data_IF_946746284018
#
_entry.id   IF_946746284018
#
_cell.length_a   1.000
_cell.length_b   1.000
_cell.length_c   1.000
_cell.angle_alpha   90.00
_cell.angle_beta   90.00
_cell.angle_gamma   90.00
#
_symmetry.space_group_name_H-M   'P 1'
#
loop_
_entity.id
_entity.type
_entity.pdbx_description
1 polymer ?
#
# COMPACT_ATOMS: atom_id res chain seq x y z
N UNK A 1 -15.22 -24.78 20.70
CA UNK A 1 -16.90 -24.56 19.66
C UNK A 1 -15.85 -24.51 18.44
N UNK A 2 -16.21 -25.16 17.32
CA UNK A 2 -16.53 -24.77 15.77
C UNK A 2 -17.15 -23.94 15.31
N UNK A 3 -16.70 -22.65 14.90
CA UNK A 3 -17.39 -21.62 14.54
C UNK A 3 -18.16 -21.99 12.96
N UNK A 4 -19.78 -21.88 13.33
CA UNK A 4 -20.43 -22.44 12.45
C UNK A 4 -20.17 -21.25 10.89
N UNK A 5 -18.97 -20.43 10.88
CA UNK A 5 -19.25 -19.39 9.69
C UNK A 5 -17.64 -19.99 9.19
N UNK A 6 -16.99 -20.64 9.86
CA UNK A 6 -15.68 -20.74 8.79
C UNK A 6 -15.59 -22.26 8.86
N UNK A 7 -15.73 -23.03 7.61
CA UNK A 7 -15.63 -24.11 6.98
C UNK A 7 -15.01 -25.18 7.66
N UNK A 8 -13.18 -24.47 7.53
CA UNK A 8 -12.02 -25.53 7.40
C UNK A 8 -11.50 -25.04 8.36
N UNK A 9 -10.50 -25.41 9.34
CA UNK A 9 -9.30 -25.10 10.30
C UNK A 9 -8.48 -23.93 10.06
N UNK A 10 -7.94 -24.22 8.83
CA UNK A 10 -6.71 -23.36 7.73
C UNK A 10 -7.85 -21.67 8.12
N UNK A 11 -9.08 -21.97 7.99
CA UNK A 11 -10.15 -20.32 7.64
C UNK A 11 -9.92 -19.98 9.07
N UNK A 12 -9.92 -20.94 10.13
CA UNK A 12 -10.40 -20.31 11.60
C UNK A 12 -8.93 -19.79 12.08
N UNK A 13 -7.74 -20.48 11.75
CA UNK A 13 -6.68 -19.94 12.02
C UNK A 13 -5.91 -18.84 11.22
N UNK A 14 -6.30 -18.41 10.03
CA UNK A 14 -6.36 -17.53 9.08
C UNK A 14 -6.98 -16.25 10.03
N UNK A 15 -8.19 -16.82 10.31
CA UNK A 15 -8.73 -14.97 11.04
C UNK A 15 -8.88 -15.10 12.68
N UNK A 16 -8.34 -16.07 12.83
CA UNK A 16 -7.52 -15.97 15.04
C UNK A 16 -6.35 -15.06 14.29
N UNK A 17 -5.52 -15.71 13.31
CA UNK A 17 -3.87 -15.06 13.42
C UNK A 17 -4.00 -13.72 12.39
N UNK A 18 -4.32 -13.14 12.05
CA UNK A 18 -4.66 -12.31 10.43
C UNK A 18 -5.58 -10.85 10.85
N UNK A 19 -6.81 -11.51 11.28
CA UNK A 19 -8.11 -10.62 11.42
C UNK A 19 -8.29 -10.18 12.93
N UNK A 20 -8.38 -10.75 14.02
CA UNK A 20 -8.85 -11.04 15.16
C UNK A 20 -7.58 -10.12 16.24
N UNK A 21 -8.44 -9.27 17.18
CA UNK A 21 -7.48 -8.15 17.93
C UNK A 21 -7.45 -9.23 19.27
N UNK A 22 -6.24 -9.15 19.81
CA UNK A 22 -6.03 -9.56 21.09
C UNK A 22 -6.54 -8.65 22.54
N UNK A 23 -6.86 -8.96 23.08
CA UNK A 23 -7.38 -7.94 24.35
C UNK A 23 -6.86 -8.92 25.65
N UNK A 24 -6.26 -8.12 26.92
CA UNK A 24 -5.57 -8.83 27.86
C UNK A 24 -6.81 -9.10 28.73
N UNK A 25 -6.38 -10.81 29.13
CA UNK A 25 -8.12 -11.25 29.88
C UNK A 25 -8.61 -12.04 29.23
N UNK A 26 -8.79 -12.00 27.72
CA UNK A 26 -9.97 -12.61 26.71
C UNK A 26 -8.80 -13.43 26.00
N UNK A 27 -7.87 -13.10 25.09
CA UNK A 27 -7.46 -13.57 24.22
C UNK A 27 -7.73 -12.97 23.06
N UNK A 28 -7.68 -13.86 22.19
CA UNK A 28 -7.86 -13.35 20.76
C UNK A 28 -9.56 -13.30 20.28
N UNK A 29 -10.05 -12.41 19.73
CA UNK A 29 -11.95 -12.00 18.84
C UNK A 29 -11.98 -13.89 18.02
N UNK A 30 -13.03 -14.00 18.03
CA UNK A 30 -13.24 -15.14 17.56
C UNK A 30 -14.02 -14.19 15.97
N UNK A 31 -14.25 -15.19 15.13
CA UNK A 31 -14.72 -14.52 13.84
C UNK A 31 -15.82 -13.85 13.88
N UNK A 32 -17.29 -14.20 14.34
CA UNK A 32 -18.28 -13.16 14.98
C UNK A 32 -18.35 -12.24 15.47
N UNK A 33 -17.14 -11.85 16.46
CA UNK A 33 -16.62 -10.36 17.30
C UNK A 33 -15.80 -9.75 16.02
N UNK A 34 -14.43 -10.24 15.55
CA UNK A 34 -14.29 -9.74 14.53
C UNK A 34 -15.25 -9.13 13.58
N UNK A 35 -15.80 -9.54 12.73
CA UNK A 35 -17.22 -9.33 11.80
C UNK A 35 -17.81 -7.85 12.68
N UNK A 36 -18.38 -8.24 13.86
CA UNK A 36 -19.08 -7.15 14.64
C UNK A 36 -18.36 -6.46 14.80
N UNK A 37 -17.13 -5.99 15.44
CA UNK A 37 -16.06 -4.71 15.59
C UNK A 37 -16.05 -4.56 14.54
N UNK A 38 -15.87 -4.80 13.15
CA UNK A 38 -16.02 -3.84 11.73
C UNK A 38 -16.84 -3.18 11.85
N UNK A 39 -18.13 -4.46 12.07
CA UNK A 39 -19.78 -3.75 11.39
C UNK A 39 -19.82 -1.89 12.45
N UNK A 40 -19.28 -2.47 13.68
CA UNK A 40 -19.64 -1.47 14.78
C UNK A 40 -18.81 0.11 14.06
N UNK A 41 -17.56 -0.14 13.80
CA UNK A 41 -16.58 0.55 13.98
C UNK A 41 -16.31 1.36 12.75
N UNK A 42 -16.82 0.77 11.31
CA UNK A 42 -16.35 1.26 10.05
C UNK A 42 -17.46 1.34 9.46
N UNK A 43 -18.75 0.25 9.46
CA UNK A 43 -19.82 0.33 8.23
C UNK A 43 -20.69 1.12 9.40
N UNK A 44 -21.44 0.90 10.48
CA UNK A 44 -22.37 1.35 11.24
C UNK A 44 -22.41 2.74 11.09
N UNK A 45 -20.71 3.68 11.47
CA UNK A 45 -20.93 4.92 11.26
C UNK A 45 -20.89 5.92 10.53
N UNK A 46 -21.22 5.11 9.52
CA UNK A 46 -20.60 6.01 7.77
C UNK A 46 -22.51 5.59 7.23
N UNK A 47 -23.39 4.71 7.55
CA UNK A 47 -24.73 5.38 6.94
C UNK A 47 -26.00 5.08 8.39
N UNK A 48 -27.21 5.36 7.09
CA UNK A 48 -28.10 6.15 8.10
C UNK A 48 -28.55 5.49 9.17
N UNK A 49 -28.81 5.54 10.45
CA UNK A 49 -29.84 4.53 10.98
C UNK A 49 -30.88 3.72 10.12
N UNK A 50 -31.66 3.90 9.70
CA UNK A 50 -32.14 3.43 8.68
C UNK A 50 -31.94 2.57 7.87
N UNK A 51 -30.68 2.24 7.45
CA UNK A 51 -30.37 1.04 6.43
C UNK A 51 -30.09 0.37 7.04
N UNK A 52 -30.50 -0.60 6.66
CA UNK A 52 -30.10 -2.30 7.67
C UNK A 52 -29.00 -2.94 6.74
N UNK A 53 -28.27 -3.04 7.75
CA UNK A 53 -26.97 -3.81 7.86
C UNK A 53 -26.47 -5.55 7.75
N UNK A 54 -27.69 -5.79 8.36
CA UNK A 54 -27.85 -7.10 8.32
C UNK A 54 -26.74 -8.09 7.21
N UNK A 55 -27.45 -7.73 6.23
CA UNK A 55 -26.75 -8.28 4.78
C UNK A 55 -25.89 -8.69 4.80
N UNK A 56 -25.22 -7.37 4.70
CA UNK A 56 -23.43 -6.82 4.98
C UNK A 56 -22.81 -7.63 5.78
N UNK A 57 -23.36 -7.66 6.90
CA UNK A 57 -22.42 -8.61 8.32
C UNK A 57 -22.92 -10.51 7.65
N UNK A 58 -23.75 -10.76 7.88
CA UNK A 58 -23.78 -11.80 7.28
C UNK A 58 -23.35 -12.58 6.15
N UNK A 59 -23.24 -11.54 4.74
CA UNK A 59 -22.24 -12.12 4.02
C UNK A 59 -20.93 -11.97 4.56
N UNK A 60 -20.33 -11.61 5.21
CA UNK A 60 -19.24 -11.05 5.86
C UNK A 60 -18.38 -12.39 6.90
N UNK A 61 -19.86 -12.66 7.41
CA UNK A 61 -19.69 -13.63 8.56
C UNK A 61 -19.77 -14.92 7.24
N UNK A 62 -20.25 -14.98 6.26
CA UNK A 62 -20.16 -16.37 4.86
C UNK A 62 -19.45 -16.77 4.34
N UNK A 63 -18.47 -15.77 4.50
CA UNK A 63 -16.99 -15.67 3.17
C UNK A 63 -17.88 -15.24 2.14
N UNK A 64 -19.03 -14.39 1.54
CA UNK A 64 -19.79 -14.25 0.62
C UNK A 64 -18.84 -12.99 0.33
N UNK A 65 -18.43 -12.49 0.73
CA UNK A 65 -17.86 -10.63 0.33
C UNK A 65 -16.54 -10.83 1.62
N UNK A 66 -15.39 -9.85 1.27
CA UNK A 66 -14.66 -9.65 2.54
C UNK A 66 -14.75 -7.97 2.05
N UNK A 67 -14.58 -7.62 3.22
CA UNK A 67 -13.71 -6.02 3.33
C UNK A 67 -12.57 -5.87 3.10
N UNK A 68 -11.76 -4.52 3.10
CA UNK A 68 -10.77 -4.19 3.36
C UNK A 68 -9.79 -5.38 4.58
N UNK A 69 -8.65 -6.16 4.20
CA UNK A 69 -8.19 -6.63 5.71
C UNK A 69 -7.46 -5.63 6.38
N UNK A 70 -7.29 -4.61 5.98
CA UNK A 70 -6.78 -3.50 6.85
C UNK A 70 -7.88 -2.92 7.53
N UNK A 71 -8.87 -2.55 6.66
CA UNK A 71 -9.63 -1.72 7.68
C UNK A 71 -10.50 -2.44 8.51
N UNK A 72 -10.73 -3.53 8.17
CA UNK A 72 -11.22 -5.50 9.52
C UNK A 72 -10.36 -5.34 10.55
N UNK A 73 -9.15 -5.32 10.12
CA UNK A 73 -7.79 -5.50 11.10
C UNK A 73 -7.94 -4.21 12.33
N UNK A 74 -8.27 -2.77 11.98
CA UNK A 74 -7.32 -1.74 12.16
C UNK A 74 -9.08 -1.14 12.88
N UNK A 75 -9.87 -1.74 12.63
CA UNK A 75 -11.36 -1.06 12.85
C UNK A 75 -11.49 -0.93 14.71
N UNK A 76 -12.10 0.30 15.16
CA UNK A 76 -11.84 0.99 16.62
C UNK A 76 -11.12 2.25 16.51
N UNK A 77 -10.28 2.20 17.87
CA UNK A 77 -9.32 3.47 18.10
C UNK A 77 -8.20 3.82 17.10
N UNK A 78 -7.78 2.60 16.42
CA UNK A 78 -6.59 2.67 15.22
C UNK A 78 -7.03 3.39 14.04
N UNK A 79 -7.81 2.46 13.71
CA UNK A 79 -8.47 3.50 12.15
C UNK A 79 -9.07 4.76 12.93
N UNK A 80 -9.30 5.22 13.58
CA UNK A 80 -10.61 6.60 14.01
C UNK A 80 -9.58 7.65 14.40
N UNK A 81 -8.26 7.24 14.88
CA UNK A 81 -7.33 7.99 14.82
C UNK A 81 -6.69 8.85 13.53
N UNK A 82 -6.04 7.90 13.19
CA UNK A 82 -5.67 7.78 11.22
C UNK A 82 -5.93 6.64 10.23
N UNK A 83 -6.68 7.25 9.07
CA UNK A 83 -7.34 6.38 8.56
C UNK A 83 -6.38 5.67 7.24
N UNK A 84 -5.14 6.31 7.65
CA UNK A 84 -4.18 5.44 6.25
C UNK A 84 -4.02 3.73 6.71
N UNK A 85 -3.97 3.46 8.24
CA UNK A 85 -4.03 1.86 8.14
C UNK A 85 -5.08 1.40 7.77
N UNK A 86 -6.43 1.67 7.50
CA UNK A 86 -7.89 1.31 7.15
C UNK A 86 -7.46 0.81 5.19
N UNK A 87 -6.26 1.41 4.27
CA UNK A 87 -5.73 1.20 3.19
C UNK A 87 -4.74 0.41 2.70
N UNK A 88 -5.20 -0.61 1.03
CA UNK A 88 -4.40 -1.43 0.65
C UNK A 88 -2.98 -0.96 0.74
N UNK A 89 -3.39 -0.19 -0.30
CA UNK A 89 -2.43 0.47 -1.20
C UNK A 89 -2.29 2.06 -1.18
N UNK A 90 -1.13 2.18 -1.85
CA UNK A 90 -0.52 3.44 -2.55
C UNK A 90 0.42 3.87 -3.11
N UNK A 91 0.34 5.24 -3.76
CA UNK A 91 1.33 5.08 -4.75
C UNK A 91 2.24 6.79 -3.96
N UNK A 92 3.15 6.56 -4.21
CA UNK A 92 3.90 8.44 -4.14
C UNK A 92 5.23 8.32 -5.05
N UNK A 93 5.72 9.65 -6.24
CA UNK A 93 6.60 9.90 -6.36
C UNK A 93 7.49 10.38 -5.32
N UNK A 94 8.54 9.98 -5.20
CA UNK A 94 10.23 10.89 -4.87
C UNK A 94 10.71 12.51 -4.87
N UNK A 95 9.13 13.38 -4.75
CA UNK A 95 9.42 14.79 -5.65
C UNK A 95 9.60 15.57 -4.30
N UNK A 96 9.81 15.00 -3.12
CA UNK A 96 10.17 16.03 -2.24
C UNK A 96 10.50 15.63 -0.85
N UNK A 97 11.73 15.81 -0.30
CA UNK A 97 12.29 15.13 0.98
C UNK A 97 11.12 14.65 2.11
N UNK A 98 10.30 14.86 2.41
CA UNK A 98 8.77 14.41 3.12
C UNK A 98 8.10 12.82 2.29
N UNK A 99 8.62 12.52 0.87
CA UNK A 99 8.24 11.37 0.48
C UNK A 99 8.52 10.36 1.00
N UNK A 100 9.76 10.38 1.73
CA UNK A 100 10.77 9.28 2.58
C UNK A 100 9.83 8.81 3.71
N UNK A 101 9.55 9.96 4.52
CA UNK A 101 9.06 9.59 6.04
C UNK A 101 7.50 9.58 5.85
N UNK A 102 7.11 9.92 4.63
CA UNK A 102 5.78 9.39 4.15
C UNK A 102 5.85 8.12 3.61
N UNK A 103 6.35 7.39 3.62
CA UNK A 103 6.74 6.00 2.67
C UNK A 103 7.08 5.44 4.12
N UNK A 104 7.76 5.85 4.81
CA UNK A 104 8.20 4.76 6.00
C UNK A 104 6.91 4.85 7.23
N UNK A 105 6.00 5.96 7.54
CA UNK A 105 4.59 6.00 7.82
C UNK A 105 3.32 5.25 7.28
N UNK A 106 3.51 5.24 6.05
CA UNK A 106 2.34 4.46 5.44
C UNK A 106 2.85 2.75 5.83
N UNK A 107 3.90 2.60 5.00
CA UNK A 107 4.37 1.25 5.66
C UNK A 107 4.19 0.82 7.00
N UNK A 108 4.62 1.44 7.94
CA UNK A 108 4.07 1.45 9.08
C UNK A 108 2.84 1.48 9.77
N UNK A 109 1.99 1.88 8.74
CA UNK A 109 0.46 1.28 9.09
C UNK A 109 0.04 -0.30 8.18
N UNK A 110 1.11 -0.68 7.50
CA UNK A 110 0.86 -1.51 6.98
C UNK A 110 0.03 -1.69 5.72
N UNK A 111 0.09 -0.34 4.59
CA UNK A 111 -0.32 -0.65 3.74
C UNK A 111 0.89 -0.42 2.81
N UNK A 112 0.44 -1.21 1.43
CA UNK A 112 1.77 -1.28 0.14
C UNK A 112 2.00 0.21 -0.24
N UNK A 113 2.86 0.63 -0.39
CA UNK A 113 3.49 1.88 -1.27
C UNK A 113 4.43 1.26 -2.66
N UNK A 114 3.59 1.86 -3.73
CA UNK A 114 4.49 2.16 -5.20
C UNK A 114 5.10 3.68 -5.24
N UNK A 115 6.02 3.64 -5.29
CA UNK A 115 6.89 4.87 -5.58
C UNK A 115 7.81 5.39 -7.23
N UNK A 116 7.79 6.50 -7.47
CA UNK A 116 8.70 6.44 -8.51
C UNK A 116 9.78 7.31 -8.09
N UNK A 117 11.00 7.10 -8.74
CA UNK A 117 12.45 7.47 -8.81
C UNK A 117 12.78 8.27 -10.21
N UNK A 118 11.82 8.13 -11.14
CA UNK A 118 11.96 9.00 -11.96
C UNK A 118 12.62 10.14 -12.44
N UNK A 119 13.42 10.32 -13.15
CA UNK A 119 14.21 11.78 -12.76
C UNK A 119 13.65 13.03 -13.35
N UNK A 120 12.05 13.07 -13.72
CA UNK A 120 11.21 14.37 -13.19
C UNK A 120 11.10 14.67 -11.73
N UNK A 121 11.15 13.75 -11.26
CA UNK A 121 10.57 13.82 -9.89
C UNK A 121 11.82 14.04 -9.11
N UNK A 122 12.75 12.94 -8.74
CA UNK A 122 14.15 13.05 -8.44
C UNK A 122 14.60 14.14 -8.71
N UNK A 123 14.83 15.22 -9.31
CA UNK A 123 15.29 16.47 -9.75
C UNK A 123 14.89 17.21 -9.10
N UNK A 124 13.32 17.46 -8.40
CA UNK A 124 12.95 18.25 -7.46
C UNK A 124 13.08 18.33 -6.35
N UNK A 125 14.08 17.28 -5.82
CA UNK A 125 14.55 17.05 -4.26
C UNK A 125 15.71 18.28 -4.23
N UNK A 126 15.90 18.66 -2.88
CA UNK A 126 17.09 19.93 -3.10
C UNK A 126 18.73 19.37 -3.19
N UNK A 127 19.34 19.83 -4.17
CA UNK A 127 20.90 19.45 -3.71
C UNK A 127 21.44 19.70 -2.08
N UNK A 128 22.56 18.25 -2.06
CA UNK A 128 22.94 18.32 -1.00
C UNK A 128 24.53 19.21 -0.12
N UNK A 129 24.13 20.04 0.40
CA UNK A 129 25.55 20.72 0.90
C UNK A 129 26.57 20.06 1.18
N UNK A 130 27.36 20.72 1.61
CA UNK A 130 28.34 20.51 2.52
C UNK A 130 27.98 19.63 3.53
N UNK A 131 28.08 18.74 5.19
CA UNK A 131 27.73 18.27 6.02
C UNK A 131 28.76 18.09 7.25
N UNK A 132 28.08 18.85 8.02
CA UNK A 132 29.35 19.54 9.22
C UNK A 132 28.39 18.48 10.51
N UNK A 133 28.97 18.19 11.42
CA UNK A 133 28.04 17.27 13.19
C UNK A 133 27.69 18.55 13.42
N UNK A 134 26.97 18.15 14.35
CA UNK A 134 25.88 18.64 14.84
C UNK A 134 25.52 18.44 16.32
N UNK A 135 25.51 19.42 17.17
CA UNK A 135 24.85 19.03 18.62
C UNK A 135 23.40 18.79 19.01
N UNK A 136 22.65 18.98 17.60
CA UNK A 136 21.16 18.76 17.84
C UNK A 136 20.58 17.16 17.70
N UNK A 137 20.12 17.41 18.82
CA UNK A 137 19.74 15.98 19.46
C UNK A 137 18.41 15.49 19.23
N UNK A 138 17.52 14.36 18.38
CA UNK A 138 16.33 14.48 17.56
C UNK A 138 16.15 13.10 18.78
N UNK A 139 14.75 13.63 19.52
CA UNK A 139 14.36 12.06 20.72
C UNK A 139 13.61 11.68 20.16
N UNK A 140 13.84 10.23 19.85
CA UNK A 140 12.87 9.35 19.13
C UNK A 140 12.07 8.76 20.17
N UNK A 141 10.24 8.97 19.79
CA UNK A 141 9.06 8.82 20.44
C UNK A 141 8.98 7.00 20.49
N UNK A 142 8.87 6.82 21.00
CA UNK A 142 7.97 4.67 21.13
C UNK A 142 6.92 4.80 20.38
N UNK A 143 6.92 5.21 19.00
CA UNK A 143 5.18 5.45 18.06
C UNK A 143 5.76 5.21 16.76
N UNK A 144 5.03 4.46 15.82
CA UNK A 144 5.15 4.85 14.50
C UNK A 144 5.09 6.23 13.82
N UNK A 145 4.52 7.00 14.29
CA UNK A 145 4.46 8.71 14.20
C UNK A 145 5.65 9.44 14.88
N UNK A 146 6.41 8.76 15.69
CA UNK A 146 7.53 9.02 16.70
C UNK A 146 8.61 8.97 15.43
N UNK A 147 8.89 7.75 15.22
CA UNK A 147 9.87 7.01 14.30
C UNK A 147 9.76 7.95 12.66
N UNK A 148 8.77 7.84 12.61
CA UNK A 148 8.42 8.79 11.14
C UNK A 148 9.02 10.47 11.37
N UNK A 149 8.46 10.83 11.95
CA UNK A 149 8.86 12.15 12.62
C UNK A 149 10.09 11.99 12.64
N UNK A 150 10.91 11.26 13.87
CA UNK A 150 12.57 11.72 13.92
C UNK A 150 13.43 11.09 12.36
N UNK A 151 12.81 10.47 11.69
CA UNK A 151 13.21 10.44 10.06
C UNK A 151 12.91 11.30 9.37
N UNK A 152 11.89 11.84 9.37
CA UNK A 152 11.90 13.47 8.74
C UNK A 152 13.19 14.74 9.67
N UNK A 153 12.99 14.51 10.13
CA UNK A 153 13.74 15.38 11.36
C UNK A 153 15.16 15.35 11.24
N UNK A 154 16.08 13.81 10.88
CA UNK A 154 17.04 13.57 10.34
C UNK A 154 17.30 14.12 8.41
N UNK A 155 16.34 14.12 7.84
CA UNK A 155 16.48 14.60 6.37
C UNK A 155 15.79 15.90 6.52
N UNK A 156 15.48 16.81 7.55
CA UNK A 156 15.56 17.94 6.94
C UNK A 156 16.82 18.48 7.41
N UNK A 157 17.50 18.58 8.72
CA UNK A 157 19.10 18.56 8.98
C UNK A 157 20.19 18.21 8.11
N UNK A 158 20.16 16.81 7.17
CA UNK A 158 20.97 16.74 6.16
C UNK A 158 20.97 17.81 5.13
N UNK A 159 19.47 17.77 4.87
CA UNK A 159 19.43 19.09 3.61
C UNK A 159 19.83 20.23 4.47
N UNK A 160 19.90 20.44 5.30
CA UNK A 160 20.57 21.96 5.71
C UNK A 160 21.84 21.79 6.31
N UNK A 161 22.31 20.84 6.10
CA UNK A 161 23.86 20.67 6.23
C UNK A 161 24.36 20.20 7.70
N UNK A 162 23.63 19.55 8.29
CA UNK A 162 23.91 19.22 9.66
C UNK A 162 23.59 17.77 9.76
N UNK A 163 25.01 17.04 10.21
CA UNK A 163 24.53 15.34 10.50
C UNK A 163 23.92 15.52 12.20
N UNK A 164 22.95 15.07 12.57
CA UNK A 164 22.20 15.16 14.14
C UNK A 164 22.53 13.80 14.66
N UNK A 165 22.72 14.07 15.65
CA UNK A 165 22.66 13.36 17.44
C UNK A 165 20.94 12.46 17.49
N UNK A 166 21.14 11.38 18.43
CA UNK A 166 19.47 10.95 18.66
C UNK A 166 19.84 9.94 19.90
N UNK A 167 18.34 10.58 20.22
CA UNK A 167 17.83 9.90 21.95
C UNK A 167 17.46 8.84 21.32
N UNK A 168 17.02 7.23 21.61
CA UNK A 168 16.37 6.06 21.50
C UNK A 168 15.99 5.87 22.60
N UNK A 169 16.75 6.72 24.17
CA UNK A 169 16.46 6.27 25.62
C UNK A 169 14.58 5.78 25.53
N UNK A 170 13.77 6.55 24.78
CA UNK A 170 12.47 6.35 25.10
C UNK A 170 11.59 5.24 24.44
N UNK A 171 12.60 4.47 22.94
CA UNK A 171 12.01 3.43 22.64
C UNK A 171 11.91 2.01 23.30
N UNK A 172 10.42 1.08 23.12
CA UNK A 172 10.91 0.22 23.95
C UNK A 172 11.75 -0.35 23.34
N UNK A 173 12.27 -1.59 24.42
CA UNK A 173 13.18 -2.57 23.96
C UNK A 173 13.25 -3.92 22.56
N UNK A 174 13.84 -4.65 22.67
CA UNK A 174 13.51 -5.32 21.58
C UNK A 174 12.41 -6.79 22.26
N UNK A 175 11.64 -7.37 21.43
CA UNK A 175 11.01 -8.47 22.79
C UNK A 175 9.44 -8.10 23.28
N UNK A 176 9.68 -6.51 23.14
CA UNK A 176 8.05 -5.98 23.83
C UNK A 176 7.27 -6.50 22.52
N UNK A 177 6.05 -6.19 22.91
CA UNK A 177 4.53 -6.51 22.66
C UNK A 177 4.13 -5.51 21.97
N UNK A 178 3.57 -5.95 20.76
CA UNK A 178 2.93 -5.04 19.53
C UNK A 178 1.54 -4.78 19.88
N UNK A 179 1.19 -3.79 20.53
CA UNK A 179 -0.70 -3.71 20.83
C UNK A 179 -1.51 -3.93 19.76
N UNK A 180 -1.83 -3.18 18.54
CA UNK A 180 -2.07 -3.06 17.47
C UNK A 180 -2.10 -4.32 16.26
N UNK A 181 -0.87 -4.69 15.72
CA UNK A 181 -0.83 -5.50 14.64
C UNK A 181 -0.17 -6.87 15.41
N UNK A 182 -0.31 -6.78 17.08
CA UNK A 182 0.28 -8.43 17.34
C UNK A 182 1.69 -8.50 17.13
N UNK A 183 2.76 -9.23 17.85
CA UNK A 183 4.23 -9.82 17.27
C UNK A 183 4.71 -8.76 18.62
N UNK A 184 6.34 -8.86 18.20
CA UNK A 184 7.06 -8.57 19.27
C UNK A 184 8.10 -7.24 18.45
N UNK A 185 8.41 -6.68 19.16
CA UNK A 185 8.68 -5.22 18.62
C UNK A 185 10.15 -5.20 18.31
N UNK A 186 10.88 -4.93 17.16
CA UNK A 186 12.48 -4.95 17.44
C UNK A 186 13.60 -4.62 17.95
N UNK A 187 12.87 -3.59 18.76
CA UNK A 187 13.86 -2.51 19.66
C UNK A 187 14.13 -1.03 18.46
N UNK A 188 15.08 -0.31 19.10
CA UNK A 188 15.63 0.70 18.48
C UNK A 188 16.68 0.57 17.03
N UNK A 189 17.52 -0.57 17.36
CA UNK A 189 18.28 -0.67 16.56
C UNK A 189 18.19 -0.35 14.65
N UNK A 190 17.13 -1.02 14.20
CA UNK A 190 16.88 -0.83 13.15
C UNK A 190 16.54 0.54 12.35
N UNK A 191 16.07 1.56 13.07
CA UNK A 191 15.87 2.63 12.58
C UNK A 191 17.41 3.13 12.95
N UNK A 192 18.09 2.97 13.94
CA UNK A 192 19.45 3.63 14.02
C UNK A 192 20.64 2.99 12.65
N UNK A 193 20.29 2.06 12.17
CA UNK A 193 20.53 1.19 10.97
C UNK A 193 20.09 2.02 9.84
N UNK A 194 18.79 2.65 9.80
CA UNK A 194 18.28 3.95 8.85
C UNK A 194 18.77 4.71 8.96
N UNK A 195 19.09 5.74 9.86
CA UNK A 195 19.74 6.99 9.90
C UNK A 195 21.22 6.57 9.48
N UNK A 196 21.66 5.74 10.00
CA UNK A 196 23.47 6.04 9.43
C UNK A 196 23.72 5.63 7.89
N UNK A 197 22.84 4.67 7.37
CA UNK A 197 22.78 4.35 6.09
C UNK A 197 22.36 5.80 5.39
N UNK A 198 21.60 6.16 5.79
CA UNK A 198 20.71 8.05 5.19
C UNK A 198 22.24 8.77 5.25
N UNK A 199 22.36 9.09 6.48
CA UNK A 199 23.54 9.77 6.89
C UNK A 199 24.48 9.37 5.47
N UNK A 200 25.16 8.19 5.01
CA UNK A 200 26.11 7.77 4.52
C UNK A 200 25.87 8.20 3.01
N UNK A 201 24.98 7.79 2.75
CA UNK A 201 24.25 8.00 1.39
C UNK A 201 24.08 9.76 1.00
N UNK A 202 23.82 10.61 2.26
CA UNK A 202 24.33 11.84 1.77
C UNK A 202 25.39 12.43 1.83
N UNK A 203 26.18 11.63 2.76
CA UNK A 203 27.91 11.96 2.53
C UNK A 203 28.56 11.85 1.38
N UNK A 204 28.11 10.79 0.15
CA UNK A 204 28.59 10.57 -0.54
C UNK A 204 27.74 11.29 -1.28
N UNK A 205 27.08 11.69 -1.55
CA UNK A 205 25.83 12.96 -2.42
C UNK A 205 26.68 14.43 -2.13
N UNK A 206 26.98 14.52 -1.17
CA UNK A 206 27.69 16.56 -0.97
C UNK A 206 27.72 16.78 -2.69
N UNK A 207 27.46 18.26 -2.73
CA UNK A 207 27.83 18.84 -3.67
C UNK A 207 26.39 18.92 -5.15
N UNK A 208 25.73 17.87 -4.69
CA UNK A 208 25.06 16.92 -5.79
C UNK A 208 23.39 16.55 -5.15
N UNK A 209 22.43 16.68 -6.13
CA UNK A 209 21.32 15.61 -5.38
C UNK A 209 21.25 14.18 -5.53
N UNK A 210 20.49 13.83 -4.98
CA UNK A 210 20.19 12.23 -5.20
C UNK A 210 19.96 11.63 -6.19
N UNK A 211 20.69 10.66 -6.70
CA UNK A 211 20.50 10.15 -7.73
C UNK A 211 19.43 9.22 -7.83
N UNK A 212 18.78 8.30 -8.69
CA UNK A 212 17.78 7.72 -8.80
C UNK A 212 17.75 6.13 -7.78
N UNK A 213 19.15 6.16 -8.34
CA UNK A 213 19.30 4.70 -7.28
C UNK A 213 19.64 4.81 -5.76
N UNK A 214 20.20 5.95 -5.34
CA UNK A 214 20.49 6.27 -4.21
C UNK A 214 18.64 6.64 -3.47
N UNK A 215 17.85 7.11 -4.19
CA UNK A 215 16.58 7.19 -4.00
C UNK A 215 15.74 5.62 -3.73
N UNK A 216 16.12 5.07 -4.53
CA UNK A 216 15.36 3.80 -4.25
C UNK A 216 16.13 2.74 -3.39
N UNK A 217 17.13 2.90 -3.18
CA UNK A 217 17.83 2.17 -1.97
C UNK A 217 17.68 2.88 -0.41
N UNK A 218 17.33 4.13 -0.45
CA UNK A 218 16.73 4.34 0.41
C UNK A 218 15.18 3.80 1.24
N UNK A 219 14.30 4.23 -0.28
CA UNK A 219 12.99 3.53 0.31
C UNK A 219 12.90 2.47 0.02
N UNK A 220 14.05 1.58 -0.23
CA UNK A 220 13.98 -0.18 0.02
C UNK A 220 14.46 -0.19 1.61
N UNK A 221 15.59 0.92 1.86
CA UNK A 221 16.18 0.56 3.61
C UNK A 221 15.14 0.63 4.26
N UNK A 222 13.96 1.93 4.02
CA UNK A 222 12.75 1.93 4.88
C UNK A 222 11.88 1.09 5.17
N UNK A 223 11.27 0.08 3.63
CA UNK A 223 11.10 -0.67 3.96
C UNK A 223 11.94 -2.01 4.62
N UNK A 224 12.96 -2.61 4.58
CA UNK A 224 13.75 -3.52 5.39
C UNK A 224 13.19 -3.03 7.14
N UNK A 225 13.40 -1.82 7.30
CA UNK A 225 13.10 -1.64 8.52
C UNK A 225 11.93 -1.88 9.31
N UNK A 226 10.60 -1.61 8.44
CA UNK A 226 9.45 -2.00 8.80
C UNK A 226 9.44 -3.60 9.36
N UNK A 227 9.69 -4.44 8.09
CA UNK A 227 9.91 -5.50 8.16
C UNK A 227 10.00 -6.28 8.91
N UNK A 228 11.90 -5.68 10.07
CA UNK A 228 12.08 -5.90 10.94
C UNK A 228 11.40 -5.62 11.93
N UNK A 229 10.65 -4.47 12.32
CA UNK A 229 10.31 -3.67 13.38
C UNK A 229 8.43 -4.65 13.62
N UNK A 230 8.26 -6.13 12.52
CA UNK A 230 7.13 -6.59 13.31
C UNK A 230 5.95 -5.83 12.52
N UNK A 231 5.86 -5.31 11.90
CA UNK A 231 5.11 -4.89 10.98
C UNK A 231 5.28 -5.49 9.92
N UNK A 232 4.71 -6.41 9.31
CA UNK A 232 4.28 -7.09 8.36
C UNK A 232 5.37 -6.74 7.15
N UNK A 233 5.35 -7.87 6.39
CA UNK A 233 6.20 -7.67 4.89
C UNK A 233 6.00 -6.22 4.18
N UNK A 234 6.70 -5.88 3.84
CA UNK A 234 6.80 -4.49 3.26
C UNK A 234 6.43 -5.07 1.26
N UNK A 235 5.46 -4.16 0.90
CA UNK A 235 5.07 -4.61 0.05
C UNK A 235 5.11 -3.21 -1.16
N UNK A 236 6.20 -3.21 -1.88
CA UNK A 236 7.08 -2.23 -2.81
C UNK A 236 7.07 -2.19 -4.12
N UNK A 237 6.74 -1.57 -4.47
CA UNK A 237 6.81 -0.99 -6.18
C UNK A 237 8.28 0.21 -6.61
N UNK A 238 8.99 0.23 -7.46
CA UNK A 238 9.57 1.29 -7.53
C UNK A 238 9.53 1.29 -9.10
N UNK A 239 9.26 2.53 -9.60
CA UNK A 239 8.87 3.20 -11.32
C UNK A 239 10.52 3.43 -11.46
N UNK A 240 11.31 3.36 -12.81
CA UNK A 240 11.91 4.16 -13.00
C UNK A 240 12.15 4.53 -14.74
N UNK A 241 12.92 5.43 -15.09
CA UNK A 241 13.08 5.80 -16.52
C UNK A 241 13.40 4.73 -17.56
N UNK A 242 12.89 4.55 -18.76
CA UNK A 242 13.51 3.68 -19.37
C UNK A 242 15.27 3.90 -19.80
N UNK A 243 15.82 5.03 -19.90
CA UNK A 243 16.67 5.13 -20.05
C UNK A 243 17.98 5.37 -18.93
N UNK A 244 17.26 4.74 -17.77
CA UNK A 244 17.72 4.67 -16.30
C UNK A 244 18.87 3.55 -16.50
N UNK A 245 20.07 3.50 -16.63
CA UNK A 245 21.03 2.21 -16.69
C UNK A 245 21.13 1.66 -15.80
N UNK A 246 21.35 2.54 -14.34
CA UNK A 246 21.24 2.43 -12.86
C UNK A 246 20.55 1.21 -12.34
N UNK A 247 19.22 1.90 -12.82
CA UNK A 247 18.06 0.85 -12.34
C UNK A 247 17.80 -0.28 -13.21
N UNK A 248 17.98 -0.06 -14.20
CA UNK A 248 18.27 -1.43 -15.34
C UNK A 248 18.81 -2.51 -14.71
N UNK A 249 20.13 -2.42 -14.37
CA UNK A 249 20.89 -3.33 -13.60
C UNK A 249 20.93 -3.66 -12.43
N UNK A 250 20.32 -2.45 -11.52
CA UNK A 250 20.02 -2.62 -9.86
C UNK A 250 20.04 -4.03 -9.24
N UNK A 251 19.44 -4.95 -10.02
CA UNK A 251 19.29 -6.53 -9.36
C UNK A 251 20.18 -7.30 -10.47
N UNK A 252 21.29 -7.06 -10.55
CA UNK A 252 22.29 -8.10 -11.85
C UNK A 252 23.41 -8.43 -11.17
N UNK A 253 23.86 -9.44 -11.31
CA UNK A 253 24.72 -9.87 -10.64
C UNK A 253 24.38 -10.41 -9.09
N UNK A 254 25.50 -10.00 -8.47
CA UNK A 254 25.48 -10.23 -6.80
C UNK A 254 25.43 -9.22 -5.50
N UNK A 255 24.00 -8.91 -6.58
CA UNK A 255 23.53 -7.23 -6.07
C UNK A 255 22.75 -7.93 -4.30
N UNK A 256 22.62 -9.14 -4.32
CA UNK A 256 22.08 -9.60 -2.94
C UNK A 256 23.17 -9.96 -1.90
N UNK A 257 24.70 -9.49 -2.24
CA UNK A 257 25.42 -9.89 -1.43
C UNK A 257 25.49 -8.03 -0.82
N UNK A 258 25.51 -7.39 -2.04
CA UNK A 258 26.38 -5.80 -2.06
C UNK A 258 24.88 -4.97 -1.81
N UNK A 259 23.92 -5.39 -1.74
CA UNK A 259 22.37 -4.33 -2.02
C UNK A 259 21.76 -4.86 -1.47
N UNK A 260 21.23 -5.90 -0.32
CA UNK A 260 20.74 -7.05 -0.11
C UNK A 260 19.02 -6.42 0.38
N UNK A 261 19.04 -4.54 0.80
CA UNK A 261 17.86 -4.09 0.49
C UNK A 261 17.16 -4.05 -0.50
N UNK A 262 17.80 -3.98 -1.36
CA UNK A 262 16.70 -3.92 -2.82
C UNK A 262 16.18 -5.26 -3.16
N UNK A 263 15.86 -6.08 -2.23
CA UNK A 263 14.73 -7.43 -2.47
C UNK A 263 13.50 -7.15 -1.94
N UNK A 264 13.18 -5.75 -1.26
CA UNK A 264 12.35 -5.26 -0.65
C UNK A 264 11.22 -4.53 -1.82
N UNK A 265 11.69 -4.09 -2.28
CA UNK A 265 10.93 -3.74 -3.89
C UNK A 265 10.77 -3.95 -5.17
N UNK A 266 10.13 -4.39 -5.67
CA UNK A 266 9.64 -4.77 -6.95
C UNK A 266 10.56 -3.92 -8.34
N UNK A 267 11.10 -4.17 -9.26
CA UNK A 267 11.51 -2.84 -9.93
C UNK A 267 10.86 -2.95 -11.31
N UNK A 268 10.40 -1.64 -12.02
CA UNK A 268 9.52 -1.89 -13.10
C UNK A 268 10.14 -0.31 -13.84
N UNK A 269 9.97 -0.44 -15.47
CA UNK A 269 10.02 0.25 -16.02
C UNK A 269 8.74 0.92 -16.55
N UNK A 270 8.90 2.56 -16.25
CA UNK A 270 7.84 3.37 -17.12
C UNK A 270 7.68 4.07 -18.30
N UNK A 271 6.94 3.31 -18.99
CA UNK A 271 6.85 3.75 -20.61
C UNK A 271 5.49 4.63 -20.68
N UNK A 272 6.02 5.85 -20.73
CA UNK A 272 5.84 6.87 -21.65
C UNK A 272 5.18 6.95 -22.56
N UNK A 273 5.74 6.30 -23.72
CA UNK A 273 5.22 6.51 -25.17
C UNK A 273 5.80 4.97 -25.79
N UNK A 274 5.20 4.29 -26.73
CA UNK A 274 5.68 3.14 -27.28
C UNK A 274 7.57 3.09 -27.58
N UNK A 275 8.14 2.15 -27.06
CA UNK A 275 9.66 2.27 -27.61
C UNK A 275 9.96 1.70 -28.55
N UNK A 276 11.16 2.73 -29.29
CA UNK A 276 11.46 1.70 -30.40
C UNK A 276 12.26 0.46 -29.96
N UNK A 277 12.31 -0.31 -30.98
CA UNK A 277 12.69 -1.41 -31.26
C UNK A 277 13.87 -2.06 -30.70
N UNK A 278 15.45 -1.22 -30.52
CA UNK A 278 16.29 -1.07 -30.63
C UNK A 278 16.33 -1.22 -28.73
N UNK A 279 15.52 -0.41 -28.15
CA UNK A 279 15.35 0.38 -26.42
C UNK A 279 14.93 -1.23 -26.03
N UNK A 280 13.44 -1.32 -26.83
CA UNK A 280 13.43 -2.28 -26.07
C UNK A 280 13.37 -3.44 -25.90
N UNK A 281 14.64 -4.07 -27.18
CA UNK A 281 15.47 -5.19 -27.05
C UNK A 281 16.60 -5.37 -26.32
N UNK A 282 16.85 -3.97 -26.01
CA UNK A 282 18.14 -3.72 -24.87
C UNK A 282 17.10 -4.12 -23.92
N UNK A 283 15.98 -3.75 -23.21
CA UNK A 283 15.45 -4.08 -21.90
C UNK A 283 15.20 -5.23 -21.58
N UNK A 284 14.80 -5.95 -22.84
CA UNK A 284 13.91 -7.50 -22.59
C UNK A 284 15.67 -8.37 -22.49
N UNK A 285 16.98 -7.66 -22.64
CA UNK A 285 17.59 -8.92 -23.02
C UNK A 285 18.80 -8.34 -21.13
N UNK A 286 18.78 -7.35 -21.00
CA UNK A 286 18.59 -6.84 -19.63
C UNK A 286 18.00 -7.66 -19.22
N UNK A 287 16.45 -8.14 -18.94
CA UNK A 287 15.97 -9.27 -18.03
C UNK A 287 16.06 -10.01 -18.11
N UNK A 288 16.33 -10.71 -19.61
CA UNK A 288 17.27 -12.48 -19.47
C UNK A 288 18.54 -12.06 -18.76
N UNK A 289 19.19 -10.93 -18.90
CA UNK A 289 20.56 -11.55 -18.33
C UNK A 289 20.61 -11.41 -16.77
N UNK A 290 19.65 -10.30 -16.10
CA UNK A 290 19.71 -10.74 -15.10
C UNK A 290 19.11 -11.88 -14.41
N UNK A 291 18.30 -12.49 -15.20
CA UNK A 291 17.78 -13.95 -13.74
C UNK A 291 16.81 -13.34 -13.17
N UNK A 292 16.43 -12.24 -12.82
CA UNK A 292 15.33 -12.26 -11.83
C UNK A 292 14.10 -11.76 -11.94
N UNK A 293 14.15 -11.47 -13.23
CA UNK A 293 12.57 -11.47 -13.81
C UNK A 293 12.31 -9.88 -13.50
N UNK A 294 13.06 -9.22 -13.28
CA UNK A 294 13.13 -7.62 -13.31
C UNK A 294 13.93 -6.90 -14.23
N UNK A 295 13.61 -5.81 -14.54
CA UNK A 295 12.77 -4.98 -14.59
C UNK A 295 11.48 -5.34 -15.28
N UNK A 296 10.13 -5.12 -14.41
CA UNK A 296 9.03 -5.39 -14.89
C UNK A 296 8.23 -4.38 -15.74
N UNK A 297 7.17 -4.14 -16.47
CA UNK A 297 6.74 -2.79 -17.46
C UNK A 297 4.96 -2.33 -16.72
N UNK A 298 5.72 -1.01 -16.87
CA UNK A 298 4.65 -0.11 -16.10
C UNK A 298 4.49 0.79 -17.64
N UNK A 299 3.35 0.63 -18.20
CA UNK A 299 2.80 1.32 -19.29
C UNK A 299 2.16 2.46 -19.08
N UNK A 300 2.49 3.87 -18.35
CA UNK A 300 1.70 4.92 -18.43
C UNK A 300 1.06 5.47 -19.22
N UNK A 301 1.39 4.75 -20.34
CA UNK A 301 0.51 5.68 -21.55
C UNK A 301 -0.87 4.98 -21.64
N UNK A 302 -0.55 3.84 -21.27
CA UNK A 302 -1.81 3.08 -21.36
C UNK A 302 -2.50 3.26 -19.87
N UNK A 303 -2.04 3.45 -18.99
CA UNK A 303 -2.85 4.03 -17.68
C UNK A 303 -4.06 5.35 -18.27
N UNK A 304 -3.14 5.98 -18.77
CA UNK A 304 -3.79 7.35 -19.33
C UNK A 304 -4.98 7.20 -20.31
N UNK A 305 -5.37 6.42 -21.02
CA UNK A 305 -6.37 5.97 -22.01
C UNK A 305 -7.23 5.12 -21.35
N UNK A 306 -6.77 4.05 -19.97
CA UNK A 306 -7.51 3.68 -19.12
C UNK A 306 -8.07 4.50 -18.52
N UNK A 307 -7.77 5.41 -18.08
CA UNK A 307 -8.48 6.48 -17.16
C UNK A 307 -9.42 7.38 -17.90
N UNK A 308 -8.92 7.63 -19.28
CA UNK A 308 -9.94 8.19 -20.01
C UNK A 308 -11.38 7.83 -21.00
N UNK A 309 -10.81 6.45 -20.40
CA UNK A 309 -11.72 5.46 -21.35
C UNK A 309 -13.75 5.33 -21.33
N UNK A 310 -14.11 6.23 -19.69
CA UNK A 310 -15.47 6.26 -19.52
C UNK A 310 -15.32 7.39 -18.79
N UNK A 311 -14.63 8.98 -18.92
CA UNK A 311 -15.01 9.81 -18.28
C UNK A 311 -15.15 10.20 -16.61
N UNK A 312 -14.62 9.05 -16.17
CA UNK A 312 -14.72 9.47 -15.15
C UNK A 312 -13.46 9.99 -13.97
N UNK A 313 -12.35 9.88 -14.97
CA UNK A 313 -10.93 9.93 -14.41
C UNK A 313 -10.14 11.04 -15.19
N UNK A 314 -9.64 11.94 -14.57
CA UNK A 314 -8.92 13.00 -15.69
C UNK A 314 -7.76 12.07 -16.01
N UNK A 315 -7.18 11.84 -17.45
CA UNK A 315 -5.80 11.18 -17.78
C UNK A 315 -4.44 12.11 -17.61
N UNK A 316 -4.98 13.10 -17.12
CA UNK A 316 -3.63 14.44 -16.98
C UNK A 316 -2.72 14.26 -16.36
N UNK A 317 -2.93 13.27 -15.24
CA UNK A 317 -2.03 12.79 -13.85
C UNK A 317 -0.93 12.14 -14.43
N UNK A 318 0.32 12.35 -14.22
CA UNK A 318 1.14 11.23 -14.09
C UNK A 318 1.20 10.11 -12.75
N UNK A 319 0.72 9.42 -13.66
CA UNK A 319 -0.38 8.15 -12.95
C UNK A 319 1.14 7.00 -12.52
N UNK A 320 0.99 6.71 -11.19
CA UNK A 320 1.99 5.42 -10.95
C UNK A 320 0.96 4.20 -10.50
N UNK A 321 1.28 3.08 -10.03
CA UNK A 321 0.40 1.78 -9.77
C UNK A 321 1.21 1.57 -8.28
N UNK A 322 0.00 0.78 -7.40
CA UNK A 322 0.46 0.07 -6.54
C UNK A 322 1.48 -0.98 -6.35
N UNK A 323 1.72 -1.54 -5.54
CA UNK A 323 2.65 -2.78 -5.37
C UNK A 323 2.91 -3.42 -6.36
N UNK A 324 1.23 -4.38 -6.49
CA UNK A 324 1.53 -5.36 -7.32
C UNK A 324 0.74 -5.05 -9.05
N UNK A 325 0.73 -4.05 -9.19
CA UNK A 325 0.70 -2.89 -10.30
C UNK A 325 -0.62 -3.52 -10.67
N UNK A 326 -1.77 -3.41 -9.93
CA UNK A 326 -2.93 -4.26 -10.93
C UNK A 326 -4.10 -2.52 -10.75
N UNK A 327 -3.56 -1.58 -9.85
CA UNK A 327 -4.38 -0.47 -9.54
C UNK A 327 -3.31 0.91 -9.99
N UNK A 328 -4.32 1.72 -11.17
CA UNK A 328 -3.52 3.31 -11.40
C UNK A 328 -4.17 4.32 -10.80
N UNK A 329 -2.91 4.92 -9.84
CA UNK A 329 -3.01 5.83 -9.18
C UNK A 329 -2.59 7.01 -9.29
N UNK A 330 -3.07 8.20 -9.22
CA UNK A 330 -2.68 9.63 -9.08
C UNK A 330 -1.47 9.64 -8.01
N UNK A 331 -0.13 10.50 -8.32
CA UNK A 331 0.96 10.62 -7.25
C UNK A 331 0.00 11.05 -5.98
N UNK A 332 0.27 10.80 -4.67
CA UNK A 332 -0.09 10.67 -3.50
C UNK A 332 -1.45 10.19 -3.24
N UNK A 333 -1.92 9.17 -3.57
CA UNK A 333 -3.07 8.74 -3.60
C UNK A 333 -3.34 7.49 -2.85
N UNK A 334 -4.44 7.21 -2.39
CA UNK A 334 -4.46 5.55 -1.88
C UNK A 334 -5.78 5.15 -2.61
N UNK A 335 -5.56 3.59 -2.84
CA UNK A 335 -6.90 2.85 -2.90
C UNK A 335 -7.25 2.12 -2.03
N UNK A 336 -8.34 1.09 -1.45
CA UNK A 336 -9.17 0.45 -1.01
C UNK A 336 -9.36 -0.70 -1.68
N UNK A 337 -9.36 -1.97 -1.21
CA UNK A 337 -10.08 -3.48 -1.90
C UNK A 337 -10.94 -3.84 -1.51
N UNK A 338 -12.25 -4.48 -2.02
CA UNK A 338 -13.23 -5.11 -1.39
C UNK A 338 -13.54 -6.95 -2.29
N UNK A 339 -13.41 -8.21 -2.12
CA UNK A 339 -13.62 -9.13 -2.49
C UNK A 339 -14.68 -10.00 -2.23
N UNK A 340 -14.89 -10.47 -4.11
CA UNK A 340 -16.26 -11.11 -3.85
C UNK A 340 -15.45 -12.51 -3.98
N UNK A 341 -16.26 -13.59 -3.29
CA UNK A 341 -15.86 -14.84 -3.39
C UNK A 341 -16.65 -15.36 -4.00
N UNK A 342 -16.51 -16.07 -5.26
CA UNK A 342 -17.03 -16.56 -6.09
C UNK A 342 -16.89 -18.42 -5.82
N UNK A 343 -18.35 -18.83 -6.19
CA UNK A 343 -18.12 -20.12 -6.04
C UNK A 343 -18.74 -21.17 -6.92
N UNK A 344 -18.14 -22.12 -6.98
CA UNK A 344 -18.97 -23.10 -8.35
C UNK A 344 -20.35 -22.82 -8.57
N UNK A 345 -20.97 -23.01 -7.50
CA UNK A 345 -22.41 -22.94 -7.69
C UNK A 345 -23.39 -21.49 -7.81
N UNK A 346 -22.54 -20.22 -8.01
CA UNK A 346 -22.91 -19.47 -7.51
C UNK A 346 -23.59 -19.26 -9.35
N UNK A 347 -24.85 -18.30 -9.75
CA UNK A 347 -25.81 -18.18 -10.27
C UNK A 347 -24.90 -16.18 -11.14
N UNK A 348 -25.60 -15.88 -12.00
CA UNK A 348 -25.34 -14.43 -12.26
C UNK A 348 -25.81 -13.72 -11.25
N UNK A 349 -27.11 -13.95 -10.50
CA UNK A 349 -27.73 -12.88 -9.65
C UNK A 349 -27.05 -12.77 -8.71
N UNK A 350 -26.18 -14.15 -7.77
CA UNK A 350 -25.30 -14.53 -6.77
C UNK A 350 -24.70 -13.57 -6.73
N UNK A 351 -23.50 -13.53 -8.28
CA UNK A 351 -22.47 -12.51 -8.55
C UNK A 351 -22.87 -11.32 -8.37
N UNK A 352 -23.96 -11.17 -9.18
CA UNK A 352 -24.72 -9.44 -8.65
C UNK A 352 -24.53 -9.65 -7.66
N UNK A 353 -25.46 -9.70 -6.52
CA UNK A 353 -25.73 -9.60 -5.27
C UNK A 353 -24.19 -9.41 -4.39
N UNK A 354 -23.28 -9.92 -4.69
CA UNK A 354 -22.03 -10.34 -4.14
C UNK A 354 -20.98 -8.81 -4.45
N UNK A 355 -21.74 -8.75 -5.41
CA UNK A 355 -20.66 -7.59 -5.98
C UNK A 355 -20.97 -6.34 -5.59
N UNK A 356 -22.89 -6.25 -5.36
CA UNK A 356 -23.45 -5.31 -4.63
C UNK A 356 -23.23 -4.84 -3.45
N UNK A 357 -22.85 -6.22 -2.91
CA UNK A 357 -22.38 -5.93 -1.34
C UNK A 357 -20.75 -5.38 -1.42
N UNK A 358 -20.01 -6.04 -1.61
CA UNK A 358 -18.86 -5.80 -1.81
C UNK A 358 -18.52 -4.17 -2.40
N UNK A 359 -19.58 -3.74 -3.02
CA UNK A 359 -18.82 -2.27 -4.33
C UNK A 359 -19.39 -1.54 -2.53
N UNK A 360 -20.35 -1.60 -2.05
CA UNK A 360 -21.32 -0.55 -0.62
C UNK A 360 -19.81 -1.00 0.33
N UNK A 361 -19.52 -2.11 0.55
CA UNK A 361 -18.36 -1.55 1.62
C UNK A 361 -17.59 -1.03 1.21
N UNK A 362 -17.01 -1.26 -0.16
CA UNK A 362 -16.12 -0.56 -0.51
C UNK A 362 -15.97 0.81 -0.41
N UNK A 363 -17.18 1.53 -0.71
CA UNK A 363 -17.98 2.79 -0.93
C UNK A 363 -17.84 3.66 0.55
N UNK A 364 -18.10 2.60 1.34
CA UNK A 364 -17.88 2.77 2.79
C UNK A 364 -16.35 3.47 3.10
N UNK A 365 -15.70 2.63 2.81
CA UNK A 365 -14.23 2.19 3.59
C UNK A 365 -14.03 3.50 2.81
N UNK A 366 -14.11 3.92 1.16
CA UNK A 366 -13.52 5.46 0.54
C UNK A 366 -13.74 6.17 1.08
N UNK A 367 -14.67 6.48 2.23
CA UNK A 367 -14.98 7.83 3.40
C UNK A 367 -14.01 8.54 3.88
N UNK A 368 -12.79 6.82 4.45
CA UNK A 368 -11.96 7.24 5.59
C UNK A 368 -10.63 7.87 4.63
N UNK A 369 -10.83 9.52 4.96
CA UNK A 369 -9.70 10.53 4.38
C UNK A 369 -9.16 11.28 5.20
N UNK A 370 -9.49 10.75 6.70
CA UNK A 370 -8.31 11.48 8.09
C UNK A 370 -6.86 10.90 7.50
N UNK A 371 -5.98 12.16 7.18
CA UNK A 371 -4.57 11.23 7.16
C UNK A 371 -3.90 12.55 8.19
N UNK A 372 -3.63 12.62 9.28
CA UNK A 372 -3.23 13.73 10.31
C UNK A 372 -1.72 13.70 9.90
N UNK A 373 -1.11 12.66 10.04
CA UNK A 373 0.87 12.70 9.54
C UNK A 373 0.98 13.38 8.05
N UNK A 374 0.08 12.90 6.94
CA UNK A 374 0.69 13.25 5.67
C UNK A 374 0.40 14.38 5.31
N UNK A 375 0.82 14.71 4.25
CA UNK A 375 0.99 15.96 3.49
C UNK A 375 -0.37 15.94 3.26
N UNK A 376 -1.26 17.62 3.07
CA UNK A 376 -3.25 17.57 2.59
C UNK A 376 -2.81 16.99 1.41
N UNK A 377 -2.16 16.84 0.14
CA UNK A 377 -2.53 16.35 -0.94
C UNK A 377 -2.85 15.06 -1.19
N UNK A 378 -2.84 14.19 -0.21
CA UNK A 378 -3.03 12.85 -0.08
C UNK A 378 -4.72 12.97 0.71
N UNK A 379 -5.15 13.75 1.09
CA UNK A 379 -6.44 14.34 1.39
C UNK A 379 -7.29 14.40 0.24
N UNK A 380 -6.61 15.42 -0.11
CA UNK A 380 -7.26 16.13 -1.70
C UNK A 380 -7.52 14.90 -2.70
N UNK A 381 -6.30 14.24 -2.79
CA UNK A 381 -7.05 13.25 -4.19
C UNK A 381 -7.30 11.99 -3.65
N UNK A 382 -7.34 11.52 -2.30
CA UNK A 382 -8.38 9.97 -2.27
C UNK A 382 -9.69 10.81 -2.13
N UNK A 383 -10.12 12.00 -1.83
CA UNK A 383 -11.54 12.76 -1.66
C UNK A 383 -12.09 12.45 -2.89
N UNK A 384 -11.40 13.21 -3.90
CA UNK A 384 -11.34 13.51 -5.05
C UNK A 384 -12.17 12.44 -6.05
N UNK A 385 -11.19 11.07 -6.04
CA UNK A 385 -11.81 10.07 -6.62
C UNK A 385 -12.33 8.80 -5.75
N UNK A 386 -12.28 8.85 -4.77
CA UNK A 386 -12.68 7.79 -3.46
C UNK A 386 -12.38 6.34 -4.46
N UNK A 387 -11.08 6.17 -4.54
CA UNK A 387 -10.86 4.87 -5.06
C UNK A 387 -11.21 3.88 -4.61
N UNK A 388 -12.15 2.20 -4.81
CA UNK A 388 -12.32 1.22 -4.73
C UNK A 388 -12.01 0.22 -5.92
N UNK A 389 -11.24 -0.96 -5.62
CA UNK A 389 -11.54 -1.75 -6.27
C UNK A 389 -12.29 -3.26 -5.76
N UNK A 390 -13.18 -3.62 -6.71
CA UNK A 390 -14.09 -4.54 -6.29
C UNK A 390 -13.20 -5.57 -6.97
N UNK A 391 -12.71 -6.91 -6.20
CA UNK A 391 -12.06 -7.86 -6.76
C UNK A 391 -12.63 -9.10 -6.71
N UNK A 392 -13.02 -10.01 -7.52
CA UNK A 392 -12.98 -11.35 -7.59
C UNK A 392 -12.13 -12.31 -7.42
N UNK A 393 -12.46 -13.62 -6.32
CA UNK A 393 -11.64 -14.74 -5.92
C UNK A 393 -12.32 -15.66 -6.51
N UNK A 394 -11.73 -17.12 -6.62
CA UNK A 394 -12.62 -18.32 -6.56
C UNK A 394 -12.89 -18.25 -8.47
N UNK A 395 -12.47 -17.66 -9.57
CA UNK A 395 -13.14 -17.23 -10.67
C UNK A 395 -13.05 -18.62 -11.38
N UNK A 396 -12.14 -19.29 -10.98
CA UNK A 396 -11.56 -20.47 -12.26
C UNK A 396 -12.63 -21.97 -11.74
N UNK A 397 -12.86 -21.76 -10.31
CA UNK A 397 -14.19 -22.66 -10.05
C UNK A 397 -15.49 -22.32 -10.29
N UNK A 398 -16.11 -21.59 -11.40
CA UNK A 398 -17.15 -21.58 -11.32
C UNK A 398 -17.16 -20.97 -13.00
N UNK A 399 -18.46 -21.74 -13.63
CA UNK A 399 -18.49 -22.08 -15.02
C UNK A 399 -18.65 -20.51 -15.86
N UNK A 400 -19.31 -20.01 -15.26
CA UNK A 400 -19.76 -18.49 -15.88
C UNK A 400 -18.70 -17.61 -16.13
N UNK A 401 -17.42 -17.76 -15.28
CA UNK A 401 -16.19 -16.70 -15.10
C UNK A 401 -15.35 -17.40 -15.54
N UNK A 402 -15.04 -18.80 -16.16
CA UNK A 402 -14.18 -19.03 -17.33
C UNK A 402 -13.80 -18.74 -18.22
N UNK A 403 -12.58 -18.82 -19.05
CA UNK A 403 -12.61 -18.11 -20.49
C UNK A 403 -13.03 -19.55 -21.21
N UNK A 404 -13.94 -20.46 -20.59
CA UNK A 404 -14.43 -21.51 -21.56
C UNK A 404 -16.04 -21.00 -21.37
N UNK A 405 -16.50 -20.01 -20.93
CA UNK A 405 -17.56 -19.37 -21.54
C UNK A 405 -17.80 -17.92 -22.41
N UNK A 406 -18.50 -18.46 -23.69
CA UNK A 406 -18.75 -17.82 -24.86
C UNK A 406 -18.81 -16.31 -24.39
N UNK A 407 -19.74 -15.84 -23.41
CA UNK A 407 -20.30 -14.66 -22.87
C UNK A 407 -19.76 -14.65 -21.89
N UNK A 408 -18.11 -14.75 -21.68
CA UNK A 408 -17.40 -14.33 -20.58
C UNK A 408 -17.40 -12.66 -20.40
N UNK A 409 -17.16 -12.26 -21.82
CA UNK A 409 -17.04 -10.60 -21.86
C UNK A 409 -18.25 -10.04 -21.46
N UNK A 410 -18.93 -10.06 -21.75
CA UNK A 410 -20.69 -9.97 -21.19
C UNK A 410 -20.52 -9.97 -20.00
N UNK A 411 -20.49 -11.31 -19.31
CA UNK A 411 -21.00 -11.20 -17.90
C UNK A 411 -20.14 -10.86 -17.25
N UNK A 412 -18.36 -10.39 -17.85
CA UNK A 412 -17.88 -9.39 -17.05
C UNK A 412 -18.04 -7.78 -17.13
N UNK A 413 -18.08 -7.72 -17.75
CA UNK A 413 -19.21 -6.12 -18.07
C UNK A 413 -20.29 -6.00 -17.62
N UNK A 414 -21.08 -6.69 -17.40
CA UNK A 414 -22.37 -6.47 -16.68
C UNK A 414 -21.88 -6.11 -15.54
N UNK A 415 -20.86 -7.24 -14.75
CA UNK A 415 -20.91 -6.92 -13.43
C UNK A 415 -20.11 -5.96 -12.72
N UNK A 416 -19.22 -5.24 -14.01
CA UNK A 416 -18.62 -4.13 -13.89
C UNK A 416 -19.85 -2.97 -13.81
N UNK A 417 -20.55 -3.10 -14.50
CA UNK A 417 -21.80 -1.87 -14.69
C UNK A 417 -22.91 -1.99 -13.33
N UNK A 418 -22.54 -3.20 -12.66
CA UNK A 418 -23.85 -3.33 -11.48
C UNK A 418 -22.36 -2.62 -10.49
N UNK A 419 -21.51 -2.69 -10.73
CA UNK A 419 -20.72 -2.35 -9.34
C UNK A 419 -20.43 -0.83 -9.43
N UNK A 420 -20.78 -0.52 -10.88
CA UNK A 420 -20.65 1.32 -10.92
C UNK A 420 -21.96 1.98 -10.60
N UNK A 421 -22.80 1.56 -10.67
CA UNK A 421 -24.30 2.06 -10.61
C UNK A 421 -24.12 1.91 -9.44
N UNK A 422 -24.28 1.04 -8.62
CA UNK A 422 -24.30 0.65 -6.73
C UNK A 422 -22.96 1.87 -6.23
N UNK A 423 -21.58 1.77 -6.51
CA UNK A 423 -21.36 3.14 -6.32
C UNK A 423 -21.25 4.44 -6.44
N UNK A 424 -22.16 5.03 -7.83
CA UNK A 424 -23.05 6.17 -8.01
C UNK A 424 -23.74 6.44 -7.13
N UNK A 425 -25.23 5.25 -6.96
CA UNK A 425 -25.98 5.26 -5.90
C UNK A 425 -25.87 5.84 -4.83
N UNK A 426 -24.69 4.96 -3.85
CA UNK A 426 -24.39 4.81 -2.77
C UNK A 426 -23.73 6.34 -2.30
N UNK A 427 -22.88 7.30 -3.02
CA UNK A 427 -21.97 8.20 -2.92
C UNK A 427 -23.05 8.86 -2.84
N UNK A 428 -24.61 9.45 -3.13
CA UNK A 428 -25.38 10.34 -2.88
C UNK A 428 -25.77 10.25 -1.11
N UNK A 429 -25.28 8.76 -0.61
CA UNK A 429 -25.95 8.39 0.91
C UNK A 429 -25.18 8.18 2.06
N UNK A 430 -23.66 8.18 1.30
CA UNK A 430 -22.52 7.94 2.78
C UNK A 430 -21.81 9.45 2.68
#
# INVERSE_FOLDING_TARGET
MRNNYLPTDYQAFIAKSRYAKYFDGKGREDWSETVSRYMTNVVRPKVGAEYNTSQLEQAILGLEVMPSMRAMMTAGPALARDNTAGYNCSYLPVDDPKAFDEAMFILLCGTGVGFSVERQFVQKLPEIPELFESETTIVVKDSKEGWAKAFRQVLALLWAGEIPQWDIGLVRPAGSRLKTFGGRASGPAPLVELFNFTIQTFKNAQGRKLSSIECHDLMCFIGQIVVVGGVRRSAMISLSNLSDDRMRYAKSGQWFETAAHRALANNSVSYTEKPDMETFMREWQALVESKSGERGVFNRQASKVQAAKNGRRDPNYEFGTNPCSEIILRPNQFCNLTECVVRATDTLEDLEHKVRLATILGTIQSTYTKFPYLRKVWTTNTEEERLLGVSLTGIMDNALMTCRNEGLEKTIEHLRTVAVNTNADRKSVV
#
